data_IF_583771449004
#
_entry.id   IF_583771449004
#
_cell.length_a   1.000
_cell.length_b   1.000
_cell.length_c   1.000
_cell.angle_alpha   90.00
_cell.angle_beta   90.00
_cell.angle_gamma   90.00
#
_symmetry.space_group_name_H-M   'P 1'
#
loop_
_entity.id
_entity.type
_entity.pdbx_description
1 polymer ?
#
# COMPACT_ATOMS: atom_id res chain seq x y z
N UNK A 1 39.10 53.25 -44.90
CA UNK A 1 39.44 53.48 -43.56
C UNK A 1 38.05 53.43 -42.76
N UNK A 2 36.74 53.58 -43.23
CA UNK A 2 35.68 54.09 -43.10
C UNK A 2 34.61 52.68 -42.99
N UNK A 3 35.00 51.44 -43.28
CA UNK A 3 34.35 50.33 -43.25
C UNK A 3 34.49 49.67 -41.22
N UNK A 4 35.64 49.79 -41.16
CA UNK A 4 35.95 49.53 -39.84
C UNK A 4 34.96 50.01 -38.66
N UNK A 5 34.33 51.12 -38.56
CA UNK A 5 33.31 51.85 -37.64
C UNK A 5 32.73 51.36 -37.39
N UNK A 6 31.92 51.21 -38.79
CA UNK A 6 30.17 50.71 -38.96
C UNK A 6 29.97 48.86 -37.91
N UNK A 7 31.34 48.42 -38.75
CA UNK A 7 30.94 47.24 -37.85
C UNK A 7 31.20 46.87 -36.48
N UNK A 8 32.16 47.61 -35.89
CA UNK A 8 32.43 48.02 -33.89
C UNK A 8 31.02 48.41 -33.83
N UNK A 9 30.56 49.40 -34.37
CA UNK A 9 28.79 49.71 -33.90
C UNK A 9 27.73 49.03 -33.76
N UNK A 10 27.63 48.06 -34.69
CA UNK A 10 27.26 47.03 -34.79
C UNK A 10 27.62 45.91 -33.66
N UNK A 11 28.63 45.52 -33.75
CA UNK A 11 28.99 44.48 -32.45
C UNK A 11 28.98 45.13 -31.16
N UNK A 12 28.91 46.40 -31.08
CA UNK A 12 28.37 46.99 -29.59
C UNK A 12 27.14 47.00 -29.75
N UNK A 13 26.39 47.36 -30.65
CA UNK A 13 24.91 47.24 -30.34
C UNK A 13 24.39 45.48 -30.19
N UNK A 14 25.31 44.65 -30.64
CA UNK A 14 24.84 43.21 -30.13
C UNK A 14 25.47 42.97 -29.00
N UNK A 15 26.72 43.47 -28.51
CA UNK A 15 26.47 42.96 -27.23
C UNK A 15 25.73 43.35 -26.32
N UNK A 16 25.36 44.84 -26.64
CA UNK A 16 24.47 44.97 -25.41
C UNK A 16 23.09 45.18 -25.61
N UNK A 17 22.64 44.33 -26.42
CA UNK A 17 21.45 43.50 -26.62
C UNK A 17 21.41 42.34 -26.57
N UNK A 18 22.75 41.46 -26.01
CA UNK A 18 22.90 40.31 -25.53
C UNK A 18 23.05 40.10 -23.99
N UNK A 19 23.63 41.33 -23.84
CA UNK A 19 23.92 41.52 -22.17
C UNK A 19 22.46 42.73 -21.01
N UNK A 20 21.56 42.72 -21.94
CA UNK A 20 20.41 43.09 -21.92
C UNK A 20 19.44 42.44 -21.87
N UNK A 21 20.01 40.75 -22.04
CA UNK A 21 18.89 39.61 -21.73
C UNK A 21 19.12 39.65 -20.40
N UNK A 22 18.95 40.30 -19.30
CA UNK A 22 18.53 40.39 -18.42
C UNK A 22 17.77 39.00 -17.83
N UNK A 23 18.13 38.02 -17.40
CA UNK A 23 16.93 36.83 -17.13
C UNK A 23 15.79 37.47 -16.65
N UNK A 24 14.59 37.81 -16.89
CA UNK A 24 13.39 38.27 -16.78
C UNK A 24 13.02 37.49 -16.23
N UNK A 25 13.55 36.63 -15.04
CA UNK A 25 13.19 35.50 -14.48
C UNK A 25 11.35 35.70 -13.90
N UNK A 26 10.29 35.32 -14.98
CA UNK A 26 9.28 35.52 -14.95
C UNK A 26 8.60 35.42 -13.25
N UNK A 27 8.47 36.33 -12.51
CA UNK A 27 8.25 35.47 -10.98
C UNK A 27 6.77 35.82 -11.10
N UNK A 28 6.19 34.83 -11.33
CA UNK A 28 5.03 34.02 -11.40
C UNK A 28 4.68 34.41 -9.90
N UNK A 29 2.97 35.54 -9.62
CA UNK A 29 2.32 35.79 -8.95
C UNK A 29 2.07 34.54 -7.94
N UNK A 30 1.86 33.55 -8.36
CA UNK A 30 1.77 31.87 -7.84
C UNK A 30 3.09 32.06 -6.50
N UNK A 31 4.01 31.36 -7.51
CA UNK A 31 5.26 31.43 -6.39
C UNK A 31 5.50 31.89 -5.26
N UNK A 32 4.92 33.45 -5.47
CA UNK A 32 4.61 34.02 -4.04
C UNK A 32 3.73 34.39 -3.53
N UNK A 33 2.53 33.24 -3.72
CA UNK A 33 1.25 32.83 -2.77
C UNK A 33 1.12 31.60 -2.19
N UNK A 34 2.44 30.69 -3.20
CA UNK A 34 1.35 28.98 -2.95
C UNK A 34 2.90 28.44 -2.59
N UNK A 35 2.91 28.04 -1.59
CA UNK A 35 4.13 26.97 -1.78
C UNK A 35 3.34 25.60 -2.08
N UNK A 36 3.77 24.84 -2.72
CA UNK A 36 3.08 23.31 -3.31
C UNK A 36 4.08 22.07 -2.80
N UNK A 37 3.17 21.01 -2.53
CA UNK A 37 4.33 19.77 -2.38
C UNK A 37 3.18 18.83 -2.59
N UNK A 38 4.04 17.31 -2.70
CA UNK A 38 2.91 16.23 -2.94
C UNK A 38 3.68 15.51 -1.55
N UNK A 39 2.69 14.75 -1.06
CA UNK A 39 2.85 14.31 -0.03
C UNK A 39 2.15 12.63 -0.65
N UNK A 40 2.26 12.02 0.65
CA UNK A 40 1.46 10.75 0.40
C UNK A 40 0.37 10.41 0.83
N UNK A 41 -1.26 10.23 0.23
CA UNK A 41 -2.32 10.47 0.79
C UNK A 41 -3.36 9.21 1.00
N UNK A 42 -4.35 9.65 1.95
CA UNK A 42 -5.37 8.59 1.83
C UNK A 42 -6.27 8.42 0.37
N UNK A 43 -5.66 7.13 -0.35
CA UNK A 43 -6.64 7.22 -1.08
C UNK A 43 -8.59 6.37 -0.56
N UNK A 44 -8.91 6.56 -2.07
CA UNK A 44 -10.20 5.92 -1.87
C UNK A 44 -10.28 4.59 -2.30
N UNK A 45 -10.79 3.43 -1.69
CA UNK A 45 -10.82 1.87 -2.10
C UNK A 45 -12.44 1.79 -2.48
N UNK A 46 -12.68 0.94 -3.30
CA UNK A 46 -14.16 0.31 -3.99
C UNK A 46 -13.72 -1.27 -3.25
N UNK A 47 -15.39 -1.44 -2.36
CA UNK A 47 -15.79 -2.66 -1.93
C UNK A 47 -16.59 -2.97 -2.76
N UNK A 48 -17.14 -4.57 -3.26
CA UNK A 48 -18.85 -4.97 -4.10
C UNK A 48 -19.45 -3.53 -3.78
N UNK A 49 -19.88 -3.59 -2.14
CA UNK A 49 -21.05 -2.81 -2.24
C UNK A 49 -20.64 -1.54 -1.27
N UNK A 50 -19.47 -0.72 -1.32
CA UNK A 50 -19.24 0.09 -0.56
C UNK A 50 -17.77 1.06 -0.98
N UNK A 51 -17.60 2.06 0.02
CA UNK A 51 -16.48 2.53 -0.80
C UNK A 51 -15.30 3.07 0.65
N UNK A 52 -14.16 2.85 0.86
CA UNK A 52 -13.37 3.08 2.10
C UNK A 52 -12.58 4.05 2.27
N UNK A 53 -11.87 4.19 2.80
CA UNK A 53 -10.84 5.84 2.67
C UNK A 53 -11.31 6.43 2.36
N UNK A 54 -10.30 7.67 1.95
CA UNK A 54 -10.15 8.97 2.16
C UNK A 54 -10.85 10.11 1.18
N UNK A 55 -11.41 11.21 1.25
CA UNK A 55 -12.12 11.87 -0.14
C UNK A 55 -11.48 13.78 0.50
N UNK A 56 -11.42 14.04 -0.98
CA UNK A 56 -11.33 15.92 -0.90
C UNK A 56 -12.72 16.05 -1.46
N UNK A 57 -13.37 17.33 -1.56
CA UNK A 57 -13.78 17.75 -2.69
C UNK A 57 -13.23 17.83 -4.14
N UNK A 58 -14.21 17.87 -5.33
CA UNK A 58 -13.53 18.27 -6.28
C UNK A 58 -12.83 19.18 -6.90
N UNK A 59 -13.03 20.64 -5.78
CA UNK A 59 -12.62 21.68 -6.01
C UNK A 59 -11.50 21.67 -4.88
N UNK A 60 -11.07 20.78 -3.75
CA UNK A 60 -10.53 20.68 -2.97
C UNK A 60 -10.69 21.05 -1.44
N UNK A 61 -10.23 20.65 -0.51
CA UNK A 61 -10.64 21.22 0.68
C UNK A 61 -10.04 22.16 1.40
N UNK A 62 -10.56 23.58 1.46
CA UNK A 62 -9.43 24.32 1.90
C UNK A 62 -9.75 24.94 3.50
N UNK A 63 -8.59 25.29 4.52
CA UNK A 63 -9.17 25.83 5.53
C UNK A 63 -7.57 26.27 6.48
N UNK A 64 -7.94 26.75 7.26
CA UNK A 64 -6.97 27.41 7.99
C UNK A 64 -6.13 26.62 8.48
N UNK A 65 -4.72 26.52 8.41
CA UNK A 65 -3.61 25.35 8.55
C UNK A 65 -3.80 25.48 10.60
N UNK A 66 -3.61 24.33 10.89
CA UNK A 66 -3.20 24.61 12.63
C UNK A 66 -2.69 23.03 13.22
N UNK A 67 -1.23 23.73 13.61
CA UNK A 67 -0.60 22.75 14.68
C UNK A 67 -1.65 22.27 15.35
N UNK A 68 -1.46 21.02 15.92
CA UNK A 68 -2.21 20.41 17.35
C UNK A 68 -1.09 19.96 17.56
N UNK A 69 -0.52 19.80 18.93
CA UNK A 69 0.31 18.54 19.42
C UNK A 69 -0.48 17.94 20.39
N UNK A 70 -2.11 18.12 20.76
CA UNK A 70 -2.39 17.29 21.92
C UNK A 70 -4.24 17.35 21.98
N UNK A 71 -5.15 16.33 22.65
CA UNK A 71 -6.37 16.50 22.36
C UNK A 71 -6.98 17.30 22.66
N UNK A 72 -6.59 17.87 23.81
CA UNK A 72 -7.17 19.27 24.68
C UNK A 72 -7.01 20.45 23.83
N UNK A 73 -6.22 20.60 22.91
CA UNK A 73 -6.09 21.67 22.25
C UNK A 73 -7.16 21.67 20.84
N UNK A 74 -6.89 20.32 20.23
CA UNK A 74 -7.63 19.95 19.24
C UNK A 74 -9.43 20.34 19.44
N UNK A 75 -9.55 19.44 20.70
CA UNK A 75 -11.48 20.03 21.38
C UNK A 75 -11.26 21.55 21.56
N UNK A 76 -10.18 22.71 21.62
CA UNK A 76 -10.62 24.13 21.96
C UNK A 76 -10.80 24.56 20.36
N UNK A 77 -10.72 24.32 19.45
CA UNK A 77 -11.39 24.26 18.40
C UNK A 77 -12.73 23.82 17.82
N UNK A 78 -13.03 22.96 18.92
CA UNK A 78 -14.44 22.96 18.17
C UNK A 78 -15.74 23.44 17.36
N UNK A 79 -16.13 24.52 17.94
CA UNK A 79 -16.58 25.95 17.29
C UNK A 79 -16.19 26.85 16.47
N UNK A 80 -14.91 26.31 15.71
CA UNK A 80 -13.99 27.52 14.57
C UNK A 80 -14.90 26.89 13.52
N UNK A 81 -14.32 28.17 12.68
CA UNK A 81 -14.53 27.99 11.21
C UNK A 81 -13.67 26.51 10.69
N UNK A 82 -13.90 26.26 9.22
CA UNK A 82 -13.24 25.17 8.35
C UNK A 82 -11.37 25.06 9.38
N UNK A 83 -11.26 24.22 9.68
CA UNK A 83 -9.58 23.99 10.00
C UNK A 83 -9.01 23.08 9.11
N UNK A 84 -7.68 22.65 8.48
CA UNK A 84 -6.73 21.64 8.23
C UNK A 84 -5.97 21.52 9.08
N UNK A 85 -5.79 20.16 10.10
CA UNK A 85 -5.07 20.62 11.34
C UNK A 85 -3.84 19.65 10.83
N UNK A 86 -2.75 19.89 11.13
CA UNK A 86 -1.12 19.12 11.52
C UNK A 86 -1.08 18.61 12.84
N UNK A 87 -1.89 17.08 12.70
CA UNK A 87 -0.98 16.30 14.26
C UNK A 87 0.05 15.43 13.96
N UNK A 88 0.82 14.83 15.40
CA UNK A 88 1.29 14.13 15.65
C UNK A 88 0.58 12.67 14.82
N UNK A 89 1.07 11.77 14.49
CA UNK A 89 0.57 10.03 14.38
C UNK A 89 -0.13 9.35 15.68
N UNK A 90 -0.94 10.27 16.16
CA UNK A 90 -1.39 9.34 17.60
C UNK A 90 -2.56 9.33 17.37
N UNK A 91 -3.02 7.83 17.78
CA UNK A 91 -4.93 7.52 17.43
C UNK A 91 -5.45 8.25 18.08
N UNK A 92 -6.07 8.72 19.53
CA UNK A 92 -6.44 9.42 19.99
C UNK A 92 -6.98 11.31 19.70
N UNK A 93 -6.35 11.69 19.01
CA UNK A 93 -6.17 12.75 18.42
C UNK A 93 -6.89 12.63 17.02
N UNK A 94 -6.20 11.66 16.18
CA UNK A 94 -6.82 11.29 14.73
C UNK A 94 -8.14 10.55 14.81
N UNK A 95 -8.73 9.93 15.56
CA UNK A 95 -9.94 9.57 15.95
C UNK A 95 -10.78 10.35 16.21
N UNK A 96 -10.80 11.27 17.69
CA UNK A 96 -11.27 12.29 17.53
C UNK A 96 -11.87 13.45 16.32
N UNK A 97 -10.35 13.97 15.33
CA UNK A 97 -10.53 14.63 14.19
C UNK A 97 -11.01 13.87 12.98
N UNK A 98 -11.60 12.87 13.17
CA UNK A 98 -11.95 11.95 11.85
C UNK A 98 -14.02 12.24 12.37
N UNK A 99 -14.19 11.44 13.79
CA UNK A 99 -15.44 11.45 14.41
C UNK A 99 -16.61 12.40 14.64
N UNK A 100 -15.42 13.04 15.47
CA UNK A 100 -15.79 14.39 16.52
C UNK A 100 -15.66 15.27 15.99
N UNK A 101 -14.71 15.92 14.81
CA UNK A 101 -14.37 17.26 14.94
C UNK A 101 -14.49 17.84 13.23
N UNK A 102 -16.38 18.32 13.07
CA UNK A 102 -17.02 18.68 12.14
C UNK A 102 -16.19 19.91 10.85
N UNK A 103 -15.86 20.42 12.04
CA UNK A 103 -14.77 21.92 11.49
C UNK A 103 -13.81 21.34 11.05
N UNK A 104 -13.07 20.44 10.94
CA UNK A 104 -12.10 19.67 10.73
C UNK A 104 -12.13 19.38 9.07
N UNK A 105 -11.56 20.02 7.91
CA UNK A 105 -12.10 19.80 6.57
C UNK A 105 -10.81 19.19 6.03
N UNK A 106 -9.56 18.98 6.68
CA UNK A 106 -8.80 18.15 5.99
C UNK A 106 -7.50 17.61 7.09
N UNK A 107 -6.69 16.51 7.04
CA UNK A 107 -5.77 16.01 7.78
C UNK A 107 -4.46 15.95 7.63
N UNK A 108 -3.24 16.49 7.95
CA UNK A 108 -1.61 16.49 8.03
C UNK A 108 -1.64 15.62 9.03
N UNK A 109 -0.98 14.38 8.76
CA UNK A 109 -0.44 13.35 9.77
C UNK A 109 1.16 13.30 9.40
N UNK A 110 1.88 13.98 10.85
CA UNK A 110 3.13 13.89 10.45
C UNK A 110 4.02 12.65 11.17
N UNK A 111 4.37 11.89 10.23
CA UNK A 111 5.01 10.73 9.93
C UNK A 111 6.38 10.33 10.74
N UNK A 112 6.83 11.35 11.26
CA UNK A 112 7.93 11.30 12.12
C UNK A 112 7.84 10.13 13.44
N UNK A 113 8.29 8.81 13.35
CA UNK A 113 8.50 7.64 14.24
C UNK A 113 8.92 8.58 15.72
N UNK A 114 7.92 8.93 16.64
CA UNK A 114 7.80 8.92 17.72
C UNK A 114 7.91 7.77 18.29
N UNK A 115 9.33 7.73 19.54
CA UNK A 115 9.66 7.02 20.14
C UNK A 115 8.13 5.69 20.24
N UNK A 116 7.62 4.35 20.21
CA UNK A 116 6.48 3.78 20.12
C UNK A 116 5.94 3.91 21.33
N UNK A 117 5.14 5.09 21.49
CA UNK A 117 4.36 5.08 22.55
C UNK A 117 2.87 3.90 22.27
N UNK A 118 2.23 3.87 23.36
CA UNK A 118 0.90 3.02 23.27
C UNK A 118 -0.07 3.75 22.60
N UNK A 119 0.39 4.93 22.48
CA UNK A 119 -0.37 5.63 21.65
C UNK A 119 -0.65 5.67 19.73
N UNK A 120 0.70 4.94 19.08
CA UNK A 120 0.21 4.90 17.71
C UNK A 120 -0.75 4.07 17.31
N UNK A 121 -0.87 3.81 16.06
CA UNK A 121 -1.92 3.47 15.28
C UNK A 121 -1.54 2.61 14.14
N UNK A 122 -2.05 1.38 13.96
CA UNK A 122 -2.36 0.86 12.55
C UNK A 122 -3.48 0.60 11.63
N UNK A 123 -3.37 0.75 10.41
CA UNK A 123 -5.13 1.04 9.28
C UNK A 123 -5.65 0.04 9.78
N UNK A 124 -4.91 -1.08 9.61
CA UNK A 124 -6.19 -2.58 9.96
C UNK A 124 -6.79 -2.51 11.61
N UNK A 125 -8.02 -3.37 10.96
CA UNK A 125 -8.50 -3.27 12.00
C UNK A 125 -7.85 -3.91 13.24
N UNK A 126 -8.47 -4.31 14.70
CA UNK A 126 -7.95 -4.66 15.63
C UNK A 126 -8.18 -6.53 15.68
N UNK A 127 -8.95 -6.82 14.74
CA UNK A 127 -8.90 -8.21 14.20
C UNK A 127 -8.99 -8.22 12.58
N UNK A 128 -7.83 -8.28 12.13
CA UNK A 128 -7.84 -8.36 10.55
C UNK A 128 -8.96 -9.37 9.89
N UNK A 129 -9.23 -10.34 10.17
CA UNK A 129 -9.17 -12.13 9.98
C UNK A 129 -11.01 -12.35 10.32
N UNK A 130 -11.45 -11.48 10.83
CA UNK A 130 -13.11 -11.09 11.08
C UNK A 130 -14.07 -11.25 9.59
N UNK A 131 -13.37 -11.12 8.58
CA UNK A 131 -14.37 -10.89 7.49
C UNK A 131 -14.15 -12.29 6.63
N UNK A 132 -13.61 -12.61 6.82
CA UNK A 132 -13.38 -14.62 5.81
C UNK A 132 -14.33 -15.26 6.07
N UNK A 133 -15.63 -15.49 5.38
CA UNK A 133 -16.78 -15.69 5.97
C UNK A 133 -17.02 -17.85 6.85
N UNK A 134 -15.59 -17.90 7.36
CA UNK A 134 -15.73 -19.50 8.50
C UNK A 134 -16.40 -18.57 9.14
N UNK A 135 -17.86 -18.89 9.94
CA UNK A 135 -18.70 -18.89 11.05
C UNK A 135 -17.96 -18.99 12.20
N UNK A 136 -16.54 -19.22 12.50
CA UNK A 136 -16.06 -19.11 13.78
C UNK A 136 -14.83 -18.55 13.94
N UNK A 137 -15.24 -17.20 14.44
CA UNK A 137 -14.38 -16.46 15.73
C UNK A 137 -15.43 -14.97 16.46
N UNK A 138 -16.11 -15.82 17.15
CA UNK A 138 -16.27 -14.77 18.26
C UNK A 138 -15.40 -14.10 19.07
N UNK A 139 -14.72 -15.13 18.26
CA UNK A 139 -13.13 -14.64 19.56
C UNK A 139 -12.07 -14.01 18.92
N UNK A 140 -11.20 -12.99 18.19
CA UNK A 140 -9.95 -13.18 18.13
C UNK A 140 -9.20 -13.14 18.75
N UNK A 141 -8.85 -14.45 19.40
CA UNK A 141 -7.86 -15.10 20.63
C UNK A 141 -6.66 -15.26 19.98
N UNK A 142 -5.97 -15.67 19.12
CA UNK A 142 -4.50 -15.83 18.70
C UNK A 142 -4.11 -14.65 17.36
N UNK A 143 -5.11 -13.97 17.19
CA UNK A 143 -3.67 -12.72 16.64
C UNK A 143 -5.18 -10.81 16.63
N UNK A 144 -4.46 -10.49 17.79
CA UNK A 144 -5.30 -9.12 18.08
C UNK A 144 -3.84 -7.90 17.66
N UNK A 145 -4.54 -7.31 16.86
CA UNK A 145 -3.52 -6.30 16.35
C UNK A 145 -4.13 -4.71 17.14
N UNK A 146 -3.41 -4.62 19.06
CA UNK A 146 -3.87 -3.77 19.72
C UNK A 146 -4.05 -2.68 19.24
N UNK A 147 -3.21 -1.66 18.05
CA UNK A 147 -3.44 -1.07 18.23
C UNK A 147 -4.25 -0.62 16.21
N UNK A 148 -4.97 -1.12 16.06
CA UNK A 148 -5.71 -1.28 14.93
C UNK A 148 -6.75 -0.30 15.14
N UNK A 149 -7.15 0.94 13.67
CA UNK A 149 -8.09 1.55 14.53
C UNK A 149 -9.24 1.26 13.06
N UNK A 150 -9.19 0.51 12.18
CA UNK A 150 -9.77 0.17 11.00
C UNK A 150 -10.04 0.85 9.71
N UNK A 151 -9.04 1.91 9.61
CA UNK A 151 -8.94 2.59 8.30
C UNK A 151 -9.03 2.16 7.24
N UNK A 152 -9.06 1.07 6.98
CA UNK A 152 -9.01 0.35 5.86
C UNK A 152 -10.39 0.34 5.33
N UNK A 153 -11.46 0.04 6.24
CA UNK A 153 -12.78 -0.46 6.20
C UNK A 153 -14.26 0.93 6.57
N UNK A 154 -13.71 2.42 6.78
CA UNK A 154 -14.39 3.14 7.19
C UNK A 154 -14.11 4.27 5.87
N UNK A 155 -15.61 5.02 5.46
CA UNK A 155 -15.23 5.93 4.40
C UNK A 155 -15.06 7.43 5.47
N UNK A 156 -14.23 8.13 4.77
CA UNK A 156 -13.72 9.41 5.54
C UNK A 156 -14.00 10.42 4.61
N UNK A 157 -14.68 11.17 4.98
CA UNK A 157 -15.11 12.68 3.86
C UNK A 157 -14.75 13.71 3.70
N UNK A 158 -13.27 13.20 4.19
CA UNK A 158 -11.90 14.70 4.10
C UNK A 158 -10.48 13.96 3.92
N UNK A 159 -9.92 14.85 3.56
CA UNK A 159 -8.79 14.03 2.75
C UNK A 159 -7.53 14.41 3.89
N UNK A 160 -7.22 13.12 3.94
CA UNK A 160 -5.64 12.77 5.47
C UNK A 160 -4.49 12.55 4.13
N UNK A 161 -3.43 13.43 4.74
CA UNK A 161 -2.34 13.10 3.78
C UNK A 161 -0.93 12.57 4.96
N UNK A 162 0.17 11.96 4.67
CA UNK A 162 0.79 11.50 5.48
C UNK A 162 2.59 12.20 5.38
N UNK A 163 2.97 12.79 5.90
CA UNK A 163 3.91 13.58 5.88
C UNK A 163 5.05 12.99 6.21
N UNK A 164 6.06 12.63 5.05
CA UNK A 164 7.29 11.87 5.60
C UNK A 164 8.33 12.32 5.59
N UNK A 165 8.64 13.92 4.66
CA UNK A 165 9.64 14.35 4.55
C UNK A 165 9.60 15.50 5.98
N UNK A 166 10.51 15.26 6.93
CA UNK A 166 10.52 16.37 8.03
C UNK A 166 10.67 17.73 8.16
N UNK A 167 12.07 18.11 7.11
CA UNK A 167 12.23 19.42 6.71
C UNK A 167 10.75 19.79 6.33
N UNK A 168 9.69 19.28 5.76
CA UNK A 168 8.50 19.97 5.08
C UNK A 168 7.83 20.23 5.88
N UNK A 169 7.65 19.24 7.33
CA UNK A 169 6.99 19.24 8.05
C UNK A 169 7.29 20.43 9.11
N UNK A 170 8.19 20.56 9.63
CA UNK A 170 8.78 21.89 10.25
C UNK A 170 8.66 22.89 9.75
N UNK A 171 9.27 22.81 8.43
CA UNK A 171 8.68 24.48 7.96
C UNK A 171 7.15 24.72 8.03
N UNK A 172 6.14 23.49 7.65
CA UNK A 172 4.79 23.97 7.99
C UNK A 172 4.42 24.34 9.35
N UNK A 173 5.22 23.25 10.78
CA UNK A 173 4.78 24.03 11.89
C UNK A 173 5.13 25.61 12.06
N UNK A 174 6.53 25.91 11.55
CA UNK A 174 6.97 27.20 12.03
C UNK A 174 6.08 28.24 11.03
N UNK A 175 5.96 28.14 9.82
CA UNK A 175 4.58 28.78 9.71
C UNK A 175 3.54 28.94 9.73
N UNK A 176 3.33 27.99 10.38
CA UNK A 176 1.80 28.10 11.40
C UNK A 176 1.49 29.03 12.65
N UNK A 177 2.95 28.78 13.70
CA UNK A 177 3.55 29.09 14.71
C UNK A 177 2.99 30.50 14.08
N UNK A 178 4.37 31.14 13.25
CA UNK A 178 4.45 32.57 13.15
C UNK A 178 3.28 33.18 12.79
N UNK A 179 2.28 32.85 11.73
CA UNK A 179 0.93 33.51 11.36
C UNK A 179 -0.18 33.36 12.21
N UNK A 180 -0.27 32.31 13.26
CA UNK A 180 -1.31 31.95 14.00
C UNK A 180 -1.29 32.49 15.37
N UNK A 181 -0.34 32.61 15.64
CA UNK A 181 -0.01 33.62 16.90
C UNK A 181 0.37 34.75 17.31
N UNK A 182 1.09 35.82 16.22
CA UNK A 182 1.93 36.88 16.26
C UNK A 182 0.86 38.02 15.05
N UNK A 183 0.09 37.31 14.30
CA UNK A 183 -1.08 38.33 13.17
C UNK A 183 -1.99 38.28 13.52
N UNK A 184 -3.26 37.12 14.49
CA UNK A 184 -4.49 36.98 14.93
C UNK A 184 -4.74 38.48 14.64
N UNK A 185 -4.48 39.56 15.28
CA UNK A 185 -4.30 41.18 15.58
C UNK A 185 -4.71 41.62 14.20
N UNK A 186 -4.26 41.12 12.99
CA UNK A 186 -3.90 41.25 11.68
C UNK A 186 -5.33 40.68 11.26
N UNK A 187 -5.42 39.78 11.17
CA UNK A 187 -6.56 38.98 10.45
C UNK A 187 -6.31 38.23 9.50
N UNK A 188 -4.51 37.92 9.83
CA UNK A 188 -3.87 37.35 9.01
C UNK A 188 -3.65 35.53 9.15
N UNK A 189 -3.87 34.96 8.15
CA UNK A 189 -3.54 33.43 8.47
C UNK A 189 -3.72 32.48 7.29
N UNK A 190 -2.53 31.48 7.63
CA UNK A 190 -2.32 30.48 6.61
C UNK A 190 -3.41 29.70 6.51
N UNK A 191 -3.40 29.59 4.91
CA UNK A 191 -4.49 28.36 4.60
C UNK A 191 -4.00 27.21 4.00
N UNK A 192 -4.30 26.13 4.04
CA UNK A 192 -4.11 24.79 3.13
C UNK A 192 -5.02 24.55 2.48
N UNK A 193 -4.51 24.24 1.20
CA UNK A 193 -5.70 23.59 0.13
C UNK A 193 -4.67 22.06 -0.22
N UNK A 194 -6.21 21.10 0.08
CA UNK A 194 -5.70 20.18 -0.04
C UNK A 194 -6.70 19.24 -0.81
N UNK A 195 -6.26 18.42 -1.83
CA UNK A 195 -7.05 18.36 -3.40
C UNK A 195 -6.45 16.50 -3.22
N UNK A 196 -7.49 15.47 -3.57
CA UNK A 196 -7.20 14.38 -3.41
C UNK A 196 -8.43 13.39 -4.19
N UNK A 197 -9.45 14.59 -4.95
CA UNK A 197 -10.62 13.38 -5.54
C UNK A 197 -10.82 12.38 -6.29
N UNK A 198 -11.29 11.21 -5.82
CA UNK A 198 -11.23 10.05 -5.88
C UNK A 198 -12.16 10.33 -7.30
N UNK A 199 -11.71 9.73 -8.66
CA UNK A 199 -12.81 9.52 -9.66
C UNK A 199 -13.71 8.71 -9.43
N UNK A 200 -13.37 7.46 -8.48
CA UNK A 200 -13.76 6.30 -8.58
C UNK A 200 -15.05 6.79 -7.46
N UNK A 201 -16.65 6.30 -7.75
CA UNK A 201 -17.72 6.41 -6.72
C UNK A 201 -18.02 4.89 -6.36
N UNK A 202 -18.84 5.75 -5.25
CA UNK A 202 -20.37 4.23 -4.85
C UNK A 202 -19.58 2.91 -4.23
N UNK A 203 -19.71 2.51 -5.03
CA UNK A 203 -19.12 0.91 -5.38
C UNK A 203 -18.12 0.60 -6.30
N UNK A 204 -17.69 -0.79 -6.42
CA UNK A 204 -16.39 -1.20 -7.39
C UNK A 204 -17.80 -1.76 -8.73
N UNK A 205 -19.16 -2.43 -8.54
CA UNK A 205 -19.92 -2.91 -9.83
C UNK A 205 -20.10 -1.70 -10.49
N UNK A 206 -20.85 -0.35 -9.92
CA UNK A 206 -21.36 0.96 -10.94
C UNK A 206 -19.94 1.36 -11.14
N UNK A 207 -18.47 1.38 -10.36
CA UNK A 207 -17.60 2.26 -11.48
C UNK A 207 -17.33 1.13 -12.19
N UNK A 208 -16.68 0.02 -12.54
CA UNK A 208 -16.57 -1.06 -13.27
C UNK A 208 -17.67 -1.02 -14.57
N UNK A 209 -19.03 -0.97 -14.30
CA UNK A 209 -20.19 -0.38 -15.34
C UNK A 209 -20.17 0.77 -16.35
N UNK A 210 -19.85 1.91 -15.00
CA UNK A 210 -19.12 2.98 -15.90
C UNK A 210 -17.86 2.87 -16.68
N UNK A 211 -16.75 2.60 -16.15
CA UNK A 211 -15.84 1.96 -17.35
C UNK A 211 -15.35 1.78 -17.97
N UNK A 212 -16.69 0.20 -18.60
CA UNK A 212 -17.15 -0.17 -19.27
C UNK A 212 -18.00 0.59 -20.52
N UNK A 213 -18.56 1.40 -20.08
CA UNK A 213 -19.72 1.97 -21.01
C UNK A 213 -18.81 2.93 -22.24
N UNK A 214 -18.88 2.76 -23.34
CA UNK A 214 -18.61 3.06 -24.72
C UNK A 214 -19.32 4.57 -25.07
N UNK A 215 -20.35 5.06 -24.44
CA UNK A 215 -21.25 5.96 -24.98
C UNK A 215 -20.18 7.17 -25.41
N UNK A 216 -20.04 7.13 -26.59
CA UNK A 216 -19.92 8.50 -27.51
C UNK A 216 -19.13 9.73 -26.97
N UNK A 217 -18.35 9.91 -26.35
CA UNK A 217 -17.48 10.87 -26.19
C UNK A 217 -16.02 10.51 -25.42
N UNK A 218 -15.59 9.72 -25.90
CA UNK A 218 -14.70 8.95 -25.49
C UNK A 218 -13.26 9.32 -25.55
N UNK A 219 -12.47 10.79 -26.46
CA UNK A 219 -11.73 11.24 -26.29
C UNK A 219 -11.18 12.14 -25.55
N UNK A 220 -12.14 12.66 -24.57
CA UNK A 220 -11.60 13.35 -23.62
C UNK A 220 -11.69 12.41 -22.34
N UNK A 221 -12.82 11.10 -22.36
CA UNK A 221 -12.47 10.31 -21.23
C UNK A 221 -11.36 9.24 -21.34
N UNK A 222 -10.98 8.83 -22.37
CA UNK A 222 -10.33 7.58 -22.22
C UNK A 222 -8.71 7.80 -21.47
N UNK A 223 -8.28 9.33 -21.38
CA UNK A 223 -7.22 9.65 -20.48
C UNK A 223 -7.95 9.71 -18.95
N UNK A 224 -8.72 9.51 -18.73
CA UNK A 224 -9.79 9.41 -17.36
C UNK A 224 -10.20 8.09 -17.04
N UNK A 225 -10.52 7.21 -17.98
CA UNK A 225 -11.25 6.16 -18.34
C UNK A 225 -10.53 4.69 -17.36
N UNK A 226 -9.23 5.00 -16.63
CA UNK A 226 -8.46 4.40 -15.98
C UNK A 226 -8.97 4.55 -14.48
N UNK A 227 -10.26 4.71 -14.16
CA UNK A 227 -11.03 5.32 -13.14
C UNK A 227 -11.14 4.14 -12.22
N UNK A 228 -11.36 3.34 -12.00
CA UNK A 228 -11.23 1.80 -11.38
C UNK A 228 -10.43 0.46 -11.74
N UNK A 229 -9.42 0.57 -11.49
CA UNK A 229 -8.23 -0.57 -11.79
C UNK A 229 -8.78 -1.68 -10.59
N UNK A 230 -8.54 -2.45 -10.61
CA UNK A 230 -8.83 -3.81 -10.09
C UNK A 230 -7.08 -3.83 -9.27
N UNK A 231 -7.01 -4.57 -8.18
CA UNK A 231 -5.95 -4.94 -7.85
C UNK A 231 -5.21 -5.97 -8.60
N UNK A 232 -4.11 -5.47 -9.01
CA UNK A 232 -3.51 -6.79 -9.83
C UNK A 232 -2.68 -8.40 -9.41
N UNK A 233 -3.16 -9.27 -9.67
CA UNK A 233 -2.97 -10.40 -8.61
C UNK A 233 -1.99 -10.91 -9.61
N UNK A 234 -1.01 -11.09 -8.83
CA UNK A 234 0.51 -12.18 -9.84
C UNK A 234 0.95 -13.36 -8.37
N UNK A 235 0.66 -14.81 -9.22
CA UNK A 235 1.15 -16.00 -8.06
C UNK A 235 2.45 -16.00 -9.22
N UNK A 236 3.92 -15.52 -8.51
CA UNK A 236 4.99 -15.98 -8.71
C UNK A 236 5.32 -17.60 -8.15
N UNK A 237 5.71 -18.46 -8.48
CA UNK A 237 5.84 -19.60 -8.53
C UNK A 237 7.35 -20.50 -8.88
N UNK A 238 7.64 -21.43 -8.45
CA UNK A 238 9.04 -22.48 -8.61
C UNK A 238 8.94 -23.94 -7.64
N UNK A 239 9.50 -24.45 -8.70
CA UNK A 239 9.47 -25.94 -8.47
C UNK A 239 10.91 -26.63 -8.88
N UNK A 240 10.89 -27.20 -7.56
CA UNK A 240 12.21 -28.08 -7.86
C UNK A 240 12.21 -29.33 -8.22
N UNK A 241 11.00 -30.29 -8.48
CA UNK A 241 11.30 -31.07 -9.26
C UNK A 241 10.28 -30.85 -10.12
N UNK A 242 10.56 -31.13 -11.20
CA UNK A 242 9.45 -31.32 -12.97
C UNK A 242 8.77 -32.49 -13.36
N UNK A 243 7.49 -32.37 -13.02
CA UNK A 243 6.83 -33.70 -13.40
C UNK A 243 6.69 -33.63 -14.84
N UNK A 244 7.21 -34.34 -15.30
CA UNK A 244 6.29 -34.32 -16.64
C UNK A 244 5.13 -34.92 -16.81
N UNK A 245 3.86 -34.42 -17.65
CA UNK A 245 2.02 -34.28 -17.78
C UNK A 245 2.40 -36.14 -18.44
N UNK A 246 3.42 -36.61 -18.59
CA UNK A 246 3.40 -38.13 -19.30
C UNK A 246 3.24 -38.80 -17.95
N UNK A 247 4.00 -38.22 -16.96
CA UNK A 247 4.18 -39.46 -15.58
C UNK A 247 3.20 -39.07 -14.62
N UNK A 248 2.57 -39.73 -13.68
CA UNK A 248 1.71 -39.45 -12.55
C UNK A 248 2.19 -39.07 -11.42
N UNK A 249 1.82 -38.22 -11.11
CA UNK A 249 2.07 -37.57 -10.07
C UNK A 249 1.77 -38.45 -8.57
N UNK A 250 2.41 -38.55 -7.24
CA UNK A 250 1.95 -39.46 -6.65
C UNK A 250 0.81 -38.57 -5.58
N UNK A 251 0.13 -39.55 -4.23
CA UNK A 251 -0.97 -38.87 -3.93
C UNK A 251 0.48 -38.07 -2.30
N UNK A 252 -0.14 -36.97 -2.08
CA UNK A 252 0.80 -36.71 -0.55
C UNK A 252 2.51 -36.50 -0.97
N UNK A 253 2.56 -35.61 -2.03
CA UNK A 253 4.34 -35.79 -3.10
C UNK A 253 4.25 -34.68 -2.97
N UNK A 254 3.86 -33.49 -2.72
CA UNK A 254 3.76 -32.11 -2.99
C UNK A 254 4.17 -31.15 -1.51
N UNK A 255 5.20 -30.75 -0.91
CA UNK A 255 5.05 -29.50 0.03
C UNK A 255 5.37 -28.11 -0.53
N UNK A 256 4.02 -27.10 0.03
CA UNK A 256 3.90 -25.90 -0.50
C UNK A 256 4.46 -24.86 0.56
N UNK A 257 5.89 -23.91 0.21
CA UNK A 257 6.12 -23.13 1.01
C UNK A 257 5.64 -22.24 -0.02
N UNK A 258 4.96 -20.75 1.01
CA UNK A 258 3.98 -19.70 0.31
C UNK A 258 4.47 -18.41 1.82
N UNK A 259 4.52 -16.98 0.92
CA UNK A 259 4.65 -15.94 1.14
C UNK A 259 3.65 -14.96 0.42
N UNK A 260 3.10 -14.04 1.62
CA UNK A 260 2.53 -13.15 0.65
C UNK A 260 3.82 -11.97 0.49
N UNK A 261 3.40 -11.50 -0.75
CA UNK A 261 4.34 -10.41 -1.85
C UNK A 261 3.53 -9.39 -2.04
N UNK A 262 2.50 -8.62 -1.26
CA UNK A 262 2.08 -7.43 -1.49
C UNK A 262 2.21 -7.32 -0.03
N UNK A 263 2.02 -5.65 0.03
CA UNK A 263 1.77 -4.91 1.13
C UNK A 263 0.67 -3.97 0.90
N UNK A 264 -0.34 -3.35 1.89
CA UNK A 264 -0.82 -2.13 1.78
C UNK A 264 -1.30 -1.08 2.65
N UNK A 265 -1.18 -0.32 2.23
CA UNK A 265 -1.22 1.01 3.05
C UNK A 265 -2.15 1.84 2.05
N UNK A 266 -3.27 2.81 3.28
CA UNK A 266 -3.87 3.82 3.11
C UNK A 266 -3.54 4.85 2.33
N UNK A 267 -2.26 5.08 2.96
CA UNK A 267 -1.36 6.16 2.02
C UNK A 267 -0.53 5.69 1.26
N UNK A 268 -0.56 6.04 -0.19
CA UNK A 268 0.38 6.33 -1.07
C UNK A 268 1.31 7.14 -1.65
N UNK A 269 1.93 7.14 -2.89
CA UNK A 269 2.93 5.71 -2.99
C UNK A 269 3.68 5.62 -2.17
N UNK A 270 4.71 5.79 -1.27
CA UNK A 270 5.48 5.46 -0.54
C UNK A 270 5.12 4.41 0.80
N UNK A 271 5.14 3.07 1.12
CA UNK A 271 4.87 2.13 1.61
C UNK A 271 6.18 1.22 1.75
N UNK A 272 6.83 1.25 2.96
CA UNK A 272 7.92 -0.04 3.43
C UNK A 272 7.03 -1.12 4.57
N UNK A 273 6.37 -2.03 3.40
CA UNK A 273 5.91 -3.61 4.31
C UNK A 273 6.96 -4.09 4.82
N UNK A 274 7.88 -3.30 5.30
CA UNK A 274 9.43 -4.08 5.71
C UNK A 274 8.64 -5.84 6.68
N UNK A 275 8.34 -5.66 7.68
CA UNK A 275 7.69 -6.65 8.55
C UNK A 275 7.16 -7.39 7.82
N UNK A 276 5.67 -6.52 7.10
CA UNK A 276 4.68 -7.56 6.78
C UNK A 276 4.70 -8.57 5.88
N UNK A 277 5.65 -7.56 4.81
CA UNK A 277 5.91 -8.89 3.33
C UNK A 277 7.15 -8.93 3.08
N UNK A 278 8.45 -7.86 3.39
CA UNK A 278 9.47 -7.89 3.07
C UNK A 278 10.33 -9.33 3.78
N UNK A 279 10.30 -9.47 4.92
CA UNK A 279 10.78 -10.82 5.78
C UNK A 279 10.46 -11.88 5.26
N UNK A 280 9.24 -12.14 4.64
CA UNK A 280 8.64 -13.82 4.52
C UNK A 280 9.39 -13.82 3.39
N UNK A 281 9.42 -12.64 2.17
CA UNK A 281 9.62 -12.68 0.99
C UNK A 281 11.68 -12.76 1.08
N UNK A 282 12.24 -12.42 2.09
CA UNK A 282 13.90 -12.68 2.57
C UNK A 282 13.70 -14.10 2.88
N UNK A 283 13.06 -14.65 3.64
CA UNK A 283 13.54 -15.62 4.19
C UNK A 283 12.72 -16.91 3.02
N UNK A 284 11.65 -16.92 2.34
CA UNK A 284 11.37 -17.75 1.31
C UNK A 284 12.47 -17.75 0.06
N UNK A 285 13.13 -16.81 0.15
CA UNK A 285 14.06 -16.53 -1.30
C UNK A 285 15.37 -16.96 -0.43
N UNK A 286 15.94 -17.17 0.96
CA UNK A 286 16.51 -17.61 1.84
C UNK A 286 17.05 -19.25 2.09
N UNK A 287 15.30 -19.75 1.91
CA UNK A 287 15.38 -21.00 1.79
C UNK A 287 15.54 -21.59 0.25
N UNK A 288 14.82 -20.89 -0.88
CA UNK A 288 15.27 -21.48 -2.18
C UNK A 288 16.27 -21.61 -2.44
N UNK A 289 17.46 -20.31 -1.99
CA UNK A 289 18.62 -20.34 -2.13
C UNK A 289 19.52 -21.60 -1.50
N UNK A 290 18.97 -21.70 0.19
CA UNK A 290 19.53 -22.96 0.51
C UNK A 290 19.50 -24.30 -0.12
N UNK A 291 18.08 -24.43 -0.28
CA UNK A 291 18.06 -25.76 -0.61
C UNK A 291 18.65 -25.93 -2.78
N UNK A 292 18.91 -24.85 -3.14
CA UNK A 292 19.00 -24.94 -4.49
C UNK A 292 20.95 -25.35 -4.30
N UNK A 293 21.09 -24.94 -3.31
CA UNK A 293 22.65 -24.93 -3.14
C UNK A 293 23.11 -26.40 -2.53
N UNK A 294 22.41 -26.79 -1.80
CA UNK A 294 22.91 -28.43 -1.02
C UNK A 294 22.47 -29.43 -1.64
N UNK A 295 21.88 -29.65 -3.26
CA UNK A 295 21.00 -30.91 -3.89
C UNK A 295 20.69 -31.27 -2.73
N UNK A 296 19.85 -30.65 -1.73
CA UNK A 296 18.81 -31.14 -0.70
C UNK A 296 17.62 -31.76 -1.14
N UNK A 297 17.06 -31.34 -2.59
CA UNK A 297 16.12 -32.38 -3.42
C UNK A 297 16.68 -33.63 -3.57
N UNK A 298 17.95 -33.50 -3.79
CA UNK A 298 18.51 -35.54 -4.73
C UNK A 298 18.53 -35.99 -2.88
N UNK A 299 19.05 -35.68 -1.69
CA UNK A 299 18.58 -36.00 -0.45
C UNK A 299 17.03 -36.64 0.26
N UNK A 300 16.27 -35.32 -0.22
CA UNK A 300 14.90 -35.57 -0.01
C UNK A 300 14.04 -36.19 -1.01
N UNK A 301 14.51 -36.64 -2.01
CA UNK A 301 14.50 -37.78 -2.95
C UNK A 301 14.66 -39.01 -2.60
N UNK A 302 15.50 -38.97 -1.80
CA UNK A 302 16.48 -40.56 -1.45
C UNK A 302 16.48 -41.00 -0.49
N UNK A 303 15.61 -40.43 0.64
CA UNK A 303 15.89 -40.91 1.85
C UNK A 303 14.83 -41.55 2.67
N UNK A 304 14.50 -43.01 2.20
CA UNK A 304 14.05 -44.10 3.16
C UNK A 304 12.60 -44.60 3.17
N UNK A 305 12.36 -46.01 2.37
CA UNK A 305 11.48 -46.87 3.01
C UNK A 305 10.15 -46.78 2.85
N UNK A 306 9.91 -45.57 2.48
CA UNK A 306 8.75 -45.15 1.50
C UNK A 306 9.24 -44.47 -0.21
N UNK A 307 8.57 -44.81 -0.27
CA UNK A 307 9.20 -44.28 -1.99
C UNK A 307 8.51 -43.41 -2.60
N UNK A 308 8.04 -42.30 -1.76
CA UNK A 308 7.31 -41.03 -1.74
C UNK A 308 8.16 -39.95 -1.90
N UNK A 309 8.71 -39.55 -2.89
CA UNK A 309 9.95 -38.42 -3.01
C UNK A 309 8.61 -37.16 -2.76
N UNK A 310 9.21 -36.27 -2.12
CA UNK A 310 8.22 -35.11 -1.73
C UNK A 310 8.86 -33.58 -2.85
N UNK A 311 8.25 -33.33 -3.53
CA UNK A 311 8.36 -31.88 -4.13
C UNK A 311 8.30 -30.91 -3.74
N UNK A 312 8.67 -30.17 -3.86
CA UNK A 312 9.08 -28.24 -2.90
C UNK A 312 8.08 -27.43 -4.17
N UNK A 313 7.36 -26.48 -3.38
CA UNK A 313 6.68 -25.61 -4.70
C UNK A 313 7.26 -24.51 -3.32
N UNK A 314 7.40 -23.46 -4.37
CA UNK A 314 7.76 -22.25 -3.47
C UNK A 314 6.77 -20.97 -4.41
N UNK A 315 5.78 -20.27 -3.21
CA UNK A 315 5.12 -19.64 -3.98
C UNK A 315 5.40 -17.97 -3.05
N UNK A 316 5.25 -16.61 -4.12
CA UNK A 316 4.54 -15.37 -3.45
C UNK A 316 3.84 -15.12 -4.13
N UNK A 317 2.52 -15.09 -3.56
CA UNK A 317 0.99 -14.27 -3.51
C UNK A 317 0.82 -12.76 -3.29
N UNK A 318 0.82 -12.45 -4.35
CA UNK A 318 -0.05 -10.95 -4.59
C UNK A 318 -1.13 -10.87 -4.19
N UNK A 319 -2.00 -10.17 -3.22
CA UNK A 319 -3.58 -10.10 -2.56
C UNK A 319 -4.13 -10.97 -1.47
N UNK A 320 -2.73 -10.53 -0.73
CA UNK A 320 -2.98 -11.26 0.47
C UNK A 320 -3.86 -10.43 1.43
N UNK A 321 -3.25 -8.82 1.21
CA UNK A 321 -4.28 -7.95 2.11
C UNK A 321 -5.24 -7.12 1.79
N UNK A 322 -5.51 -7.92 0.66
CA UNK A 322 -6.90 -7.64 -0.13
C UNK A 322 -8.18 -9.12 0.03
N UNK A 323 -7.93 -9.30 1.59
CA UNK A 323 -9.11 -10.81 2.17
C UNK A 323 -8.46 -11.64 1.43
N UNK A 324 -7.40 -12.06 1.20
CA UNK A 324 -6.83 -13.52 0.77
C UNK A 324 -6.93 -13.71 -0.76
N UNK A 325 -7.32 -12.57 -1.61
CA UNK A 325 -7.87 -12.67 -2.68
C UNK A 325 -6.78 -13.61 -3.83
N UNK A 326 -5.47 -13.35 -3.27
CA UNK A 326 -4.28 -14.20 -4.26
C UNK A 326 -4.34 -15.56 -3.73
N UNK A 327 -4.77 -15.88 -2.10
CA UNK A 327 -4.81 -17.35 -1.84
C UNK A 327 -5.98 -18.24 -2.45
N UNK A 328 -6.92 -17.27 -2.70
CA UNK A 328 -8.40 -17.62 -3.46
C UNK A 328 -8.35 -18.37 -4.53
N UNK A 329 -7.35 -17.13 -5.49
CA UNK A 329 -7.11 -17.43 -7.11
C UNK A 329 -5.93 -18.61 -6.70
N UNK A 330 -5.24 -18.54 -6.01
CA UNK A 330 -4.16 -20.00 -6.29
C UNK A 330 -5.38 -21.26 -5.81
N UNK A 331 -6.21 -21.67 -4.54
CA UNK A 331 -6.91 -22.65 -4.62
C UNK A 331 -7.53 -22.97 -5.65
N UNK A 332 -8.30 -22.41 -6.50
CA UNK A 332 -9.39 -21.93 -8.02
C UNK A 332 -8.52 -22.59 -8.53
N UNK A 333 -7.40 -21.68 -9.33
CA UNK A 333 -6.53 -22.97 -10.20
C UNK A 333 -6.10 -24.31 -9.79
N UNK A 334 -5.87 -24.49 -8.50
CA UNK A 334 -5.22 -26.11 -8.20
C UNK A 334 -6.55 -26.91 -8.37
N UNK A 335 -7.87 -26.32 -8.42
CA UNK A 335 -9.04 -26.75 -7.99
C UNK A 335 -9.40 -27.09 -9.53
N UNK A 336 -9.08 -26.42 -10.62
CA UNK A 336 -9.44 -26.70 -11.86
C UNK A 336 -8.25 -27.57 -13.00
N UNK A 337 -7.77 -27.63 -11.81
CA UNK A 337 -6.19 -28.29 -12.51
C UNK A 337 -5.03 -27.75 -13.29
N UNK A 338 -4.90 -26.57 -13.37
CA UNK A 338 -4.39 -25.11 -14.21
C UNK A 338 -2.95 -24.70 -13.28
N UNK A 339 -2.77 -25.32 -12.11
CA UNK A 339 -1.69 -24.66 -11.76
C UNK A 339 -0.51 -25.89 -11.70
N UNK A 340 0.90 -25.84 -12.52
CA UNK A 340 1.15 -24.74 -12.23
C UNK A 340 0.77 -24.34 -13.85
N UNK A 341 0.63 -22.84 -13.51
CA UNK A 341 0.02 -22.14 -14.81
C UNK A 341 0.95 -22.45 -16.16
N UNK A 342 0.70 -22.50 -17.38
CA UNK A 342 1.48 -22.78 -18.43
C UNK A 342 2.28 -21.35 -18.91
N UNK A 343 3.29 -21.07 -18.75
CA UNK A 343 4.61 -20.29 -19.50
C UNK A 343 4.33 -20.43 -21.38
N UNK A 344 3.56 -19.95 -21.87
CA UNK A 344 3.79 -19.43 -23.14
C UNK A 344 4.14 -20.91 -24.37
N UNK A 345 3.32 -21.51 -24.98
CA UNK A 345 3.84 -22.51 -26.23
C UNK A 345 5.34 -22.14 -26.12
N UNK A 346 6.00 -21.55 -26.43
CA UNK A 346 7.21 -21.31 -26.89
C UNK A 346 8.00 -21.88 -25.72
N UNK A 347 8.00 -22.38 -24.95
CA UNK A 347 9.28 -22.66 -23.81
C UNK A 347 8.92 -24.27 -23.68
N UNK A 348 10.00 -24.68 -23.23
CA UNK A 348 9.72 -26.30 -23.13
C UNK A 348 8.63 -26.83 -21.47
N UNK A 349 7.99 -25.57 -21.05
CA UNK A 349 7.30 -25.89 -20.36
C UNK A 349 6.07 -26.35 -20.35
N UNK A 350 5.47 -26.58 -21.76
CA UNK A 350 4.05 -27.44 -22.22
C UNK A 350 3.94 -28.87 -21.41
N UNK A 351 4.63 -28.96 -20.68
CA UNK A 351 4.91 -30.56 -19.94
C UNK A 351 4.73 -30.80 -18.50
N UNK A 352 4.16 -29.33 -17.80
CA UNK A 352 4.28 -30.16 -15.98
C UNK A 352 2.83 -30.38 -16.26
N UNK A 353 2.78 -31.72 -14.97
CA UNK A 353 1.94 -32.18 -14.87
C UNK A 353 1.38 -31.22 -13.37
N UNK A 354 -0.33 -30.84 -13.06
CA UNK A 354 -1.01 -30.29 -12.74
C UNK A 354 -0.92 -30.76 -11.14
N UNK A 355 -0.77 -29.89 -10.35
CA UNK A 355 -0.88 -29.87 -8.48
C UNK A 355 -2.21 -29.85 -8.51
N UNK A 356 -2.84 -30.99 -7.77
CA UNK A 356 -4.56 -30.60 -7.53
C UNK A 356 -4.04 -31.31 -6.07
N UNK A 357 -5.38 -31.09 -5.38
CA UNK A 357 -5.31 -31.23 -3.64
C UNK A 357 -4.96 -32.43 -3.16
N UNK A 358 -5.22 -33.16 -4.02
CA UNK A 358 -5.01 -34.90 -3.55
C UNK A 358 -3.04 -34.91 -3.38
N UNK A 359 -2.42 -34.33 -4.06
CA UNK A 359 -0.95 -34.63 -4.57
C UNK A 359 -0.46 -33.33 -3.33
N UNK A 360 -1.04 -32.47 -3.02
CA UNK A 360 -0.57 -31.69 -1.63
C UNK A 360 -0.64 -32.63 -0.12
N UNK A 361 0.63 -32.56 0.55
CA UNK A 361 0.65 -33.34 1.46
C UNK A 361 0.83 -31.84 2.89
N UNK A 362 1.57 -30.61 2.81
CA UNK A 362 1.86 -29.76 3.42
C UNK A 362 2.08 -28.69 2.97
N UNK A 363 1.61 -27.43 3.45
CA UNK A 363 1.43 -26.00 3.27
C UNK A 363 1.92 -24.69 4.48
N UNK A 364 2.90 -24.64 4.36
CA UNK A 364 3.44 -23.93 4.86
C UNK A 364 3.43 -22.37 4.30
N UNK A 365 3.01 -21.37 5.51
CA UNK A 365 2.64 -20.19 5.09
C UNK A 365 3.84 -19.76 6.00
N UNK A 366 4.70 -18.82 5.54
CA UNK A 366 5.90 -17.88 6.86
C UNK A 366 5.67 -16.12 6.09
N UNK A 367 5.14 -16.29 7.45
CA UNK A 367 4.39 -14.32 8.02
C UNK A 367 5.07 -13.85 9.22
N UNK A 368 5.28 -12.59 9.01
CA UNK A 368 5.89 -11.97 9.84
C UNK A 368 7.39 -12.10 11.12
N UNK A 369 8.36 -12.89 9.88
CA UNK A 369 9.51 -13.20 10.92
C UNK A 369 10.85 -11.76 11.14
N UNK A 370 10.49 -11.03 11.37
CA UNK A 370 11.07 -9.46 11.63
C UNK A 370 11.09 -9.50 12.86
N UNK A 371 10.07 -9.58 13.68
CA UNK A 371 10.29 -9.25 15.21
C UNK A 371 11.11 -10.20 15.87
N UNK A 372 12.57 -9.74 16.16
CA UNK A 372 13.19 -10.31 17.18
C UNK A 372 12.37 -11.11 18.58
N UNK A 373 11.92 -11.62 18.60
CA UNK A 373 11.15 -12.53 19.92
C UNK A 373 12.40 -13.45 20.12
N UNK A 374 12.89 -13.83 20.80
CA UNK A 374 13.68 -15.29 20.97
C UNK A 374 12.93 -16.59 20.70
N UNK A 375 11.62 -16.49 19.88
CA UNK A 375 10.84 -17.39 20.04
C UNK A 375 10.21 -17.26 18.48
N UNK A 376 10.23 -18.42 17.76
CA UNK A 376 9.73 -18.48 16.35
C UNK A 376 8.24 -19.43 16.90
N UNK A 377 6.79 -19.26 16.54
CA UNK A 377 5.99 -19.68 16.69
C UNK A 377 5.25 -20.40 15.49
N UNK A 378 4.96 -21.47 15.56
CA UNK A 378 4.24 -22.21 14.73
C UNK A 378 2.53 -22.19 14.92
N UNK A 379 1.89 -22.27 13.73
CA UNK A 379 0.40 -21.85 14.08
C UNK A 379 -0.11 -23.07 13.44
N UNK A 380 -1.13 -23.85 13.80
CA UNK A 380 -1.91 -25.00 13.32
C UNK A 380 -3.16 -24.59 13.41
N UNK A 381 -3.88 -25.61 12.28
CA UNK A 381 -5.71 -25.76 12.61
C UNK A 381 -5.35 -27.08 13.78
N UNK A 382 -6.28 -27.34 14.70
CA UNK A 382 -6.76 -28.16 15.41
C UNK A 382 -6.56 -29.67 14.96
N UNK A 383 -7.29 -29.56 14.36
CA UNK A 383 -7.32 -30.89 13.41
C UNK A 383 -6.30 -32.02 12.83
N UNK A 384 -5.38 -31.25 12.99
CA UNK A 384 -3.72 -31.38 12.31
C UNK A 384 -3.59 -32.91 13.03
N UNK A 385 -3.03 -33.92 11.72
CA UNK A 385 -2.53 -35.19 12.61
C UNK A 385 -1.52 -35.41 12.94
N UNK A 386 -0.51 -34.65 12.59
CA UNK A 386 0.75 -34.04 12.51
C UNK A 386 1.27 -33.83 14.67
N UNK A 387 0.16 -33.26 15.29
CA UNK A 387 -0.04 -33.25 16.30
C UNK A 387 0.08 -34.68 17.68
N UNK A 388 -0.50 -35.50 16.78
CA UNK A 388 -0.56 -36.98 17.43
C UNK A 388 0.42 -37.46 17.88
N UNK A 389 1.78 -37.22 16.74
CA UNK A 389 2.95 -37.72 17.03
C UNK A 389 4.19 -36.64 17.85
N UNK A 390 3.40 -35.68 18.05
CA UNK A 390 4.53 -34.52 18.88
C UNK A 390 3.97 -34.75 20.66
N UNK A 391 2.52 -35.04 21.00
CA UNK A 391 2.48 -35.84 21.91
C UNK A 391 2.92 -36.50 22.55
#
# INVERSE_FOLDING_TARGET
MINNVLFNRIYLVFILLNTQCLTLKLRSIQLNMYMTSSFDFCMRYLTKNSMTGCSSHKSGNRGRLIDISSLNELISYKYSYPIIVLIPARKDILDFAIFHAPMIVGILIDGKIMNITDKHFTEVNTCPEDLIGLSISTNCSIRKNKYGIDFRRIFIDKPIFLLTNQTMVDNLRKISYLYNQQQISKGRYINAHMKSYPYGIKDAQICNRRSKSTYFGEAYFKHYSIKCRSPMINIVWSIFNAISIKNTRPSKSVIIFYTKFDFFSIFQPTNAGAQSTAFGVITLLGLAWLLGRINLTQLLITNNNNNINKDIVLLFINGENWNYYGTFELSKIILEKRFPYKIDKSSHQDNLHPIEPEHIDIIINIDQLGINHNHTYILYDNIHPFLEKFK
#
